data_IF_188425918766
#
_entry.id   IF_188425918766
#
_cell.length_a   1.000
_cell.length_b   1.000
_cell.length_c   1.000
_cell.angle_alpha   90.00
_cell.angle_beta   90.00
_cell.angle_gamma   90.00
#
_symmetry.space_group_name_H-M   'P 1'
#
loop_
_entity.id
_entity.type
_entity.pdbx_description
1 polymer ?
#
# COMPACT_ATOMS: atom_id res chain seq x y z
N UNK A 1 -28.70 3.62 -10.17
CA UNK A 1 -27.66 2.94 -10.52
C UNK A 1 -26.02 4.25 -9.83
N UNK A 2 -25.57 3.91 -9.10
CA UNK A 2 -24.51 4.42 -8.53
C UNK A 2 -23.35 5.03 -9.82
N UNK A 3 -23.06 6.26 -10.76
CA UNK A 3 -22.52 6.18 -11.88
C UNK A 3 -20.80 6.20 -11.30
N UNK A 4 -20.42 5.84 -10.40
CA UNK A 4 -18.83 6.15 -9.94
C UNK A 4 -19.04 5.25 -8.69
N UNK A 5 -18.14 4.16 -8.96
CA UNK A 5 -17.63 3.42 -7.91
C UNK A 5 -16.83 4.12 -6.42
N UNK A 6 -16.28 5.00 -7.12
CA UNK A 6 -15.02 5.94 -6.37
C UNK A 6 -15.45 7.12 -5.54
N UNK A 7 -15.05 7.40 -4.55
CA UNK A 7 -14.93 8.77 -4.11
C UNK A 7 -13.85 9.58 -4.78
N UNK A 8 -14.30 10.52 -5.09
CA UNK A 8 -13.49 11.59 -5.84
C UNK A 8 -13.49 12.42 -4.84
N UNK A 9 -13.55 12.74 -3.91
CA UNK A 9 -13.79 14.10 -2.81
C UNK A 9 -12.97 14.12 -1.76
N UNK A 10 -13.35 12.53 -1.12
CA UNK A 10 -12.79 12.57 0.21
C UNK A 10 -12.96 13.51 1.11
N UNK A 11 -12.23 13.91 1.81
CA UNK A 11 -12.49 15.31 3.21
C UNK A 11 -12.19 16.95 2.48
N UNK A 12 -12.33 16.67 1.09
CA UNK A 12 -12.74 18.16 0.34
C UNK A 12 -11.43 18.89 1.33
N UNK A 13 -11.60 20.20 0.84
CA UNK A 13 -11.36 21.34 1.99
C UNK A 13 -11.09 21.60 3.25
N UNK A 14 -12.15 20.62 3.89
CA UNK A 14 -12.78 20.50 5.25
C UNK A 14 -11.66 19.43 6.08
N UNK A 15 -10.59 18.88 6.16
CA UNK A 15 -9.96 17.81 6.90
C UNK A 15 -9.90 17.70 7.88
N UNK A 16 -10.92 16.80 8.43
CA UNK A 16 -10.88 16.57 9.93
C UNK A 16 -9.79 17.08 10.98
N UNK A 17 -9.64 17.34 12.73
CA UNK A 17 -8.67 17.02 13.17
C UNK A 17 -8.77 15.88 14.17
N UNK A 18 -7.29 15.09 13.43
CA UNK A 18 -6.89 14.05 13.92
C UNK A 18 -6.75 13.40 15.06
N UNK A 19 -7.06 14.90 15.86
CA UNK A 19 -6.73 14.62 17.80
C UNK A 19 -5.79 13.70 18.33
N UNK A 20 -4.63 13.48 17.80
CA UNK A 20 -3.38 12.82 18.45
C UNK A 20 -3.33 12.73 19.75
N UNK A 21 -3.09 11.91 20.38
CA UNK A 21 -2.75 11.86 21.98
C UNK A 21 -1.42 12.83 22.56
N UNK A 22 -1.41 13.54 23.50
CA UNK A 22 -0.86 14.18 23.86
C UNK A 22 -0.75 16.03 23.34
N UNK A 23 -2.10 16.02 22.20
CA UNK A 23 -1.87 17.07 21.14
C UNK A 23 -0.75 17.23 20.17
N UNK A 24 -0.27 15.70 19.76
CA UNK A 24 0.63 15.47 18.78
C UNK A 24 0.39 16.33 17.67
N UNK A 25 1.25 16.85 16.83
CA UNK A 25 1.18 17.07 15.30
C UNK A 25 1.30 16.36 14.16
N UNK A 26 1.72 15.45 14.91
CA UNK A 26 2.23 14.14 13.28
C UNK A 26 2.03 12.92 14.15
N UNK A 27 1.51 12.39 13.07
CA UNK A 27 1.89 10.56 13.68
C UNK A 27 2.82 9.60 12.91
N UNK A 28 3.61 8.88 13.54
CA UNK A 28 4.87 8.72 12.27
C UNK A 28 4.16 7.22 12.48
N UNK A 29 4.15 6.45 11.47
CA UNK A 29 3.91 5.03 11.27
C UNK A 29 5.16 4.23 10.84
N UNK A 30 5.81 3.51 11.47
CA UNK A 30 6.74 2.79 10.77
C UNK A 30 6.04 1.63 10.17
N UNK A 31 6.64 0.77 9.44
CA UNK A 31 6.37 -0.46 8.69
C UNK A 31 7.22 -1.09 8.45
N UNK A 32 7.26 -2.35 8.93
CA UNK A 32 8.04 -3.38 8.16
C UNK A 32 7.22 -4.54 7.54
N UNK A 33 7.46 -4.92 6.26
CA UNK A 33 7.15 -6.11 5.48
C UNK A 33 7.84 -7.30 5.87
N UNK A 34 7.88 -8.17 5.89
CA UNK A 34 8.27 -9.44 5.93
C UNK A 34 7.91 -10.17 4.84
N UNK A 35 8.05 -10.12 3.46
CA UNK A 35 8.05 -10.91 2.58
C UNK A 35 8.70 -11.83 1.71
N UNK A 36 9.81 -11.74 2.62
CA UNK A 36 10.88 -12.66 2.28
C UNK A 36 10.52 -14.20 2.28
N UNK A 37 10.99 -14.84 1.16
CA UNK A 37 10.38 -16.23 1.18
C UNK A 37 9.02 -16.49 1.05
N UNK A 38 8.00 -15.40 1.06
CA UNK A 38 7.05 -15.72 0.62
C UNK A 38 6.27 -14.89 -0.74
N UNK A 39 7.42 -14.46 -1.45
CA UNK A 39 7.18 -14.42 -3.38
C UNK A 39 7.11 -15.27 -4.01
N UNK A 40 6.69 -15.23 -4.95
CA UNK A 40 6.38 -15.86 -6.19
C UNK A 40 7.63 -16.96 -6.36
N UNK A 41 7.57 -17.86 -6.34
CA UNK A 41 8.63 -18.40 -6.77
C UNK A 41 8.17 -20.24 -7.22
N UNK A 42 8.75 -20.71 -8.40
CA UNK A 42 8.82 -22.04 -8.88
C UNK A 42 8.76 -23.41 -7.76
N UNK A 43 9.67 -22.77 -6.69
CA UNK A 43 10.16 -24.08 -5.63
C UNK A 43 8.52 -23.79 -5.00
N UNK A 44 7.93 -22.97 -4.66
CA UNK A 44 6.84 -22.95 -4.00
C UNK A 44 5.78 -23.61 -4.82
N UNK A 45 6.07 -24.00 -6.04
CA UNK A 45 4.90 -24.18 -6.89
C UNK A 45 3.87 -23.05 -7.64
N UNK A 46 4.72 -22.00 -7.83
CA UNK A 46 4.27 -20.88 -8.70
C UNK A 46 4.67 -20.72 -10.24
N UNK A 47 3.26 -20.05 -10.89
CA UNK A 47 3.74 -20.53 -12.55
C UNK A 47 5.08 -19.95 -13.34
N UNK A 48 5.79 -19.18 -12.50
CA UNK A 48 7.03 -18.29 -12.58
C UNK A 48 7.26 -17.82 -11.55
N UNK A 49 8.72 -17.36 -11.39
CA UNK A 49 9.50 -16.51 -10.55
C UNK A 49 8.73 -14.82 -10.37
N UNK A 50 8.81 -14.58 -8.97
CA UNK A 50 8.98 -13.09 -8.92
C UNK A 50 9.55 -11.90 -9.81
N UNK A 51 8.56 -11.39 -10.46
CA UNK A 51 8.85 -10.44 -11.41
C UNK A 51 9.35 -8.55 -10.48
N UNK A 52 8.48 -8.76 -9.49
CA UNK A 52 8.70 -7.30 -8.82
C UNK A 52 8.93 -7.49 -7.43
N UNK A 53 9.72 -7.37 -6.15
CA UNK A 53 10.23 -6.73 -4.75
C UNK A 53 10.95 -5.50 -5.27
N UNK A 54 11.48 -4.94 -6.16
CA UNK A 54 11.27 -3.42 -6.54
C UNK A 54 10.44 -2.75 -6.83
N UNK A 55 10.61 -1.37 -6.79
CA UNK A 55 9.35 -0.16 -7.16
C UNK A 55 9.84 0.39 -8.46
N UNK A 56 10.75 -0.78 -9.03
CA UNK A 56 10.92 -0.26 -10.37
C UNK A 56 9.98 -0.30 -11.87
N UNK A 57 9.64 0.60 -12.24
CA UNK A 57 8.49 -0.09 -13.20
C UNK A 57 9.52 -0.68 -14.38
N UNK A 58 8.53 -1.63 -14.81
CA UNK A 58 8.54 -2.26 -16.36
C UNK A 58 9.69 -3.71 -16.22
N UNK A 59 10.25 -4.16 -15.31
CA UNK A 59 11.08 -5.31 -15.34
C UNK A 59 10.11 -6.45 -15.67
N UNK A 60 10.60 -7.28 -16.62
CA UNK A 60 9.62 -9.01 -16.69
C UNK A 60 10.91 -9.99 -16.26
N UNK A 61 10.48 -11.16 -16.03
CA UNK A 61 10.43 -12.33 -15.35
C UNK A 61 11.78 -12.65 -16.41
#
# INVERSE_FOLDING_TARGET
MNRYPRDMSGYGPDAPNAGWPGGAKIAVSLVLNYEEGGENCVLHGDAGSEAFLSDIAGAQP
#
